data_IF_414455537691
#
_entry.id   IF_414455537691
#
_cell.length_a   1.000
_cell.length_b   1.000
_cell.length_c   1.000
_cell.angle_alpha   90.00
_cell.angle_beta   90.00
_cell.angle_gamma   90.00
#
_symmetry.space_group_name_H-M   'P 1'
#
loop_
_entity.id
_entity.type
_entity.pdbx_description
1 polymer ?
#
# COMPACT_ATOMS: atom_id res chain seq x y z
N UNK A 1 11.34 7.20 9.60
CA UNK A 1 10.75 6.23 8.70
C UNK A 1 11.49 5.09 8.89
N UNK A 2 11.06 4.09 8.90
CA UNK A 2 11.15 2.96 9.06
C UNK A 2 11.27 1.61 7.56
N UNK A 3 10.40 2.52 6.60
CA UNK A 3 10.43 2.16 5.27
C UNK A 3 11.73 2.49 4.48
N UNK A 4 12.52 1.16 3.66
CA UNK A 4 13.97 1.81 3.10
C UNK A 4 14.16 1.34 1.74
N UNK A 5 14.82 1.53 0.63
CA UNK A 5 14.66 1.18 -0.16
C UNK A 5 16.33 0.36 -0.30
N UNK A 6 15.45 -0.61 -0.69
CA UNK A 6 17.14 -2.09 -1.08
C UNK A 6 17.96 -2.04 -1.79
N UNK A 7 17.26 -1.73 -3.27
CA UNK A 7 18.18 -1.71 -3.88
C UNK A 7 17.44 -1.05 -5.60
N UNK A 8 17.91 -1.05 -6.87
CA UNK A 8 17.50 -0.44 -7.85
C UNK A 8 17.44 -1.31 -8.75
N UNK A 9 16.36 -1.50 -10.05
CA UNK A 9 16.58 -2.74 -10.91
C UNK A 9 16.40 -1.85 -12.27
N UNK A 10 17.38 -1.57 -12.96
CA UNK A 10 17.36 -1.12 -14.36
C UNK A 10 16.45 -1.89 -14.99
N UNK A 11 15.67 -0.83 -16.10
CA UNK A 11 14.77 -1.07 -17.14
C UNK A 11 15.07 -1.10 -18.23
N UNK A 12 14.98 -1.75 -19.15
CA UNK A 12 14.55 -1.74 -20.84
C UNK A 12 13.19 -0.77 -20.72
N UNK A 13 13.14 0.42 -21.14
CA UNK A 13 11.85 1.43 -20.88
C UNK A 13 10.88 0.87 -22.14
N UNK A 14 11.41 0.24 -23.52
CA UNK A 14 10.59 -0.41 -24.06
C UNK A 14 10.10 -1.33 -24.25
N UNK A 15 10.77 -2.67 -23.63
CA UNK A 15 10.11 -3.89 -23.26
C UNK A 15 9.07 -3.79 -21.85
N UNK A 16 9.52 -3.06 -21.00
CA UNK A 16 8.69 -2.75 -20.02
C UNK A 16 7.41 -1.78 -20.35
N UNK A 17 7.31 -0.68 -20.99
CA UNK A 17 6.14 -0.39 -21.36
C UNK A 17 5.07 -1.27 -22.67
N UNK A 18 5.35 -2.26 -23.26
CA UNK A 18 4.98 -3.59 -23.83
C UNK A 18 4.41 -4.17 -22.78
N UNK A 19 5.03 -4.35 -21.66
CA UNK A 19 4.25 -5.26 -20.71
C UNK A 19 3.37 -4.59 -19.76
N UNK A 20 3.56 -3.25 -19.31
CA UNK A 20 2.57 -2.50 -18.68
C UNK A 20 1.18 -2.43 -19.76
N UNK A 21 1.72 -2.18 -21.05
CA UNK A 21 0.06 -2.18 -21.86
C UNK A 21 -0.53 -3.69 -21.57
N UNK A 22 0.35 -4.56 -21.45
CA UNK A 22 -0.63 -6.07 -21.79
C UNK A 22 -1.13 -6.43 -19.61
N UNK A 23 -0.19 -5.57 -18.99
CA UNK A 23 -0.87 -5.77 -17.81
C UNK A 23 -2.32 -4.73 -17.88
N UNK A 24 -2.45 -3.94 -18.45
CA UNK A 24 -3.59 -2.92 -18.30
C UNK A 24 -4.62 -3.25 -19.38
N UNK A 25 -4.36 -4.52 -19.94
CA UNK A 25 -5.64 -5.27 -21.07
C UNK A 25 -5.88 -6.23 -20.37
N UNK A 26 -5.31 -6.78 -19.20
CA UNK A 26 -5.99 -7.86 -18.19
C UNK A 26 -7.10 -7.88 -17.50
N UNK A 27 -7.87 -8.49 -17.69
CA UNK A 27 -8.74 -8.60 -16.79
C UNK A 27 -8.49 -8.87 -15.12
N UNK A 28 -8.41 -7.75 -14.42
CA UNK A 28 -7.52 -7.97 -12.73
C UNK A 28 -9.02 -8.53 -11.98
N UNK A 29 -8.37 -8.80 -11.23
CA UNK A 29 -9.26 -8.88 -9.47
C UNK A 29 -9.76 -7.56 -8.75
N UNK A 30 -10.67 -7.87 -8.55
CA UNK A 30 -10.50 -6.14 -7.46
C UNK A 30 -10.77 -6.90 -6.10
N UNK A 31 -9.86 -5.68 -5.09
CA UNK A 31 -9.60 -5.89 -4.31
C UNK A 31 -10.59 -5.97 -2.82
N UNK A 32 -10.53 -7.09 -1.89
CA UNK A 32 -11.70 -7.23 -1.19
C UNK A 32 -11.29 -5.95 -0.09
N UNK A 33 -10.70 -5.04 -0.22
CA UNK A 33 -10.28 -3.69 1.06
C UNK A 33 -11.02 -2.87 0.79
N UNK A 34 -12.31 -2.51 0.66
CA UNK A 34 -12.65 -1.64 0.03
C UNK A 34 -12.99 -0.34 1.37
N UNK A 35 -13.10 -1.26 2.89
CA UNK A 35 -12.92 -0.44 4.11
C UNK A 35 -11.93 0.61 4.00
N UNK A 36 -10.43 0.02 3.09
CA UNK A 36 -9.12 0.99 3.41
C UNK A 36 -9.03 2.07 2.19
N UNK A 37 -9.72 1.68 1.39
CA UNK A 37 -9.73 1.99 -0.30
C UNK A 37 -10.53 3.44 -0.61
N UNK A 38 -10.30 4.42 -1.48
CA UNK A 38 -11.06 4.45 -2.47
C UNK A 38 -10.80 4.82 -4.02
N UNK A 39 -11.24 4.72 -4.85
CA UNK A 39 -10.88 5.02 -6.17
C UNK A 39 -10.45 4.09 -7.02
N UNK A 40 -9.39 3.23 -8.12
CA UNK A 40 -9.49 2.20 -8.54
C UNK A 40 -7.85 1.32 -7.78
N UNK A 41 -7.40 0.01 -7.59
CA UNK A 41 -7.04 -0.76 -7.04
C UNK A 41 -7.56 -1.70 -7.56
N UNK A 42 -6.28 -2.58 -8.79
CA UNK A 42 -6.45 -3.27 -9.38
C UNK A 42 -5.12 -4.27 -9.18
N UNK A 43 -5.66 -5.17 -8.85
CA UNK A 43 -4.71 -6.89 -8.67
C UNK A 43 -4.70 -7.72 -9.93
N UNK A 44 -3.13 -8.38 -10.08
CA UNK A 44 -3.09 -9.12 -11.19
C UNK A 44 -2.46 -10.36 -10.38
N UNK A 45 -2.32 -11.38 -10.38
CA UNK A 45 -1.45 -12.71 -9.60
C UNK A 45 -0.56 -13.40 -10.42
N UNK A 46 0.57 -12.59 -10.63
CA UNK A 46 1.24 -12.92 -11.62
C UNK A 46 2.47 -14.38 -10.94
N UNK A 47 2.49 -14.49 -9.90
CA UNK A 47 2.72 -15.45 -8.67
C UNK A 47 2.90 -15.85 -7.49
N UNK A 48 2.10 -16.95 -7.36
CA UNK A 48 1.80 -17.80 -6.27
C UNK A 48 1.64 -19.00 -5.62
N UNK A 49 1.61 -19.63 -4.73
CA UNK A 49 1.56 -21.13 -4.35
C UNK A 49 0.97 -22.32 -5.51
N UNK A 50 -0.07 -21.61 -5.63
CA UNK A 50 -1.09 -22.65 -6.93
C UNK A 50 -0.86 -22.60 -8.35
N UNK A 51 -0.34 -21.43 -8.32
CA UNK A 51 0.07 -21.45 -10.52
C UNK A 51 -1.43 -20.71 -10.62
N UNK A 52 -2.37 -20.91 -9.92
CA UNK A 52 -3.38 -20.35 -10.26
C UNK A 52 -3.47 -18.68 -10.13
N UNK A 53 -4.08 -17.65 -11.61
CA UNK A 53 -4.13 -16.39 -11.36
C UNK A 53 -5.42 -16.38 -11.00
N UNK A 54 -6.50 -16.75 -10.68
CA UNK A 54 -7.94 -16.65 -10.04
C UNK A 54 -7.46 -16.93 -8.26
N UNK A 55 -6.39 -17.45 -7.61
CA UNK A 55 -6.21 -17.94 -6.10
C UNK A 55 -5.60 -16.56 -5.74
N UNK A 56 -6.30 -15.55 -5.64
CA UNK A 56 -5.25 -14.12 -4.42
C UNK A 56 -4.79 -14.63 -3.27
N UNK A 57 -5.13 -15.60 -2.73
CA UNK A 57 -4.95 -15.95 -1.28
C UNK A 57 -3.61 -16.11 -1.06
N UNK A 58 -3.28 -15.16 0.28
CA UNK A 58 -2.19 -14.87 1.03
C UNK A 58 -1.93 -16.18 1.99
N UNK A 59 -0.92 -16.97 1.63
CA UNK A 59 -0.49 -18.10 2.31
C UNK A 59 0.73 -17.71 2.95
N UNK A 60 0.96 -16.84 3.40
CA UNK A 60 1.86 -16.55 5.22
C UNK A 60 2.52 -17.98 5.62
N UNK A 61 2.04 -18.42 5.65
CA UNK A 61 2.58 -19.93 6.37
C UNK A 61 3.54 -21.16 5.63
N UNK A 62 3.32 -20.92 4.04
CA UNK A 62 4.17 -21.48 2.92
C UNK A 62 5.34 -21.02 2.84
N UNK A 63 6.23 -21.88 3.90
CA UNK A 63 7.39 -21.37 3.59
C UNK A 63 8.45 -22.06 2.51
N UNK A 64 7.48 -22.40 1.36
CA UNK A 64 7.79 -22.75 -0.09
C UNK A 64 8.13 -21.66 -1.09
N UNK A 65 8.70 -21.54 -2.12
CA UNK A 65 8.51 -20.95 -3.33
C UNK A 65 7.28 -21.27 -4.05
N UNK A 66 6.57 -20.29 -4.35
CA UNK A 66 5.61 -20.42 -5.44
C UNK A 66 5.87 -20.57 -7.08
N UNK A 67 4.57 -20.01 -7.67
CA UNK A 67 4.84 -20.83 -9.21
C UNK A 67 4.32 -19.98 -10.21
N UNK A 68 4.75 -19.27 -11.02
CA UNK A 68 4.50 -18.88 -12.39
C UNK A 68 2.95 -18.74 -12.28
N UNK A 69 1.21 -18.35 -12.26
CA UNK A 69 0.37 -18.20 -13.10
C UNK A 69 0.67 -17.63 -14.52
N UNK A 70 -0.33 -18.63 -15.24
CA UNK A 70 -0.51 -18.32 -16.74
C UNK A 70 -0.11 -16.67 -16.94
N UNK A 71 -0.67 -15.60 -16.60
CA UNK A 71 -0.15 -14.35 -16.98
C UNK A 71 1.01 -13.32 -16.74
N UNK A 72 1.51 -14.09 -16.23
CA UNK A 72 3.11 -14.25 -16.25
C UNK A 72 3.66 -14.35 -17.73
N UNK A 73 3.23 -15.29 -18.16
CA UNK A 73 3.61 -15.91 -19.62
C UNK A 73 3.38 -14.30 -20.67
N UNK A 74 2.59 -13.82 -20.29
CA UNK A 74 1.95 -12.90 -21.40
C UNK A 74 2.57 -11.60 -21.16
N UNK A 75 3.49 -11.28 -19.98
CA UNK A 75 4.35 -10.54 -19.77
C UNK A 75 5.79 -10.59 -19.53
N UNK A 76 6.61 -11.04 -20.76
CA UNK A 76 8.23 -12.07 -20.61
C UNK A 76 8.86 -11.19 -20.45
N UNK A 77 9.07 -9.72 -19.87
CA UNK A 77 9.91 -8.87 -19.62
C UNK A 77 9.97 -8.94 -18.16
N UNK A 78 8.53 -8.87 -17.83
CA UNK A 78 8.70 -8.26 -16.07
C UNK A 78 8.81 -10.35 -15.88
N UNK A 79 8.88 -11.32 -16.59
CA UNK A 79 9.36 -12.25 -16.07
C UNK A 79 10.52 -12.45 -16.13
N UNK A 80 11.52 -12.26 -17.05
CA UNK A 80 13.04 -12.21 -16.78
C UNK A 80 13.09 -11.61 -15.73
N UNK A 81 12.79 -10.35 -15.62
CA UNK A 81 13.05 -9.55 -14.21
C UNK A 81 12.83 -10.33 -13.45
N UNK A 82 11.75 -10.75 -12.93
CA UNK A 82 11.67 -11.60 -11.70
C UNK A 82 12.48 -12.76 -11.50
N UNK A 83 12.53 -13.72 -12.45
CA UNK A 83 13.86 -14.01 -12.29
C UNK A 83 14.80 -14.66 -11.95
N UNK A 84 15.25 -12.85 -12.80
CA UNK A 84 17.01 -12.44 -12.98
C UNK A 84 17.48 -12.03 -11.60
N UNK A 85 16.57 -11.40 -11.71
CA UNK A 85 16.72 -9.90 -10.53
C UNK A 85 16.57 -10.50 -9.03
N UNK A 86 15.40 -11.19 -9.12
CA UNK A 86 14.92 -11.81 -7.39
C UNK A 86 15.31 -12.87 -7.30
N UNK A 87 15.50 -13.90 -6.36
CA UNK A 87 15.37 -15.17 -5.79
C UNK A 87 14.10 -15.69 -5.79
N UNK A 88 14.31 -16.74 -6.84
CA UNK A 88 12.56 -17.19 -7.06
C UNK A 88 12.37 -18.72 -6.66
N UNK A 89 13.66 -18.91 -5.65
CA UNK A 89 13.66 -20.03 -4.61
C UNK A 89 12.95 -19.34 -3.34
N UNK A 90 13.05 -18.14 -2.86
CA UNK A 90 12.21 -17.59 -1.86
C UNK A 90 11.31 -16.94 -2.09
N UNK A 91 10.42 -16.81 -3.38
CA UNK A 91 9.65 -15.90 -3.65
C UNK A 91 8.34 -16.75 -4.07
N UNK A 92 7.62 -16.47 -2.89
CA UNK A 92 6.13 -17.06 -2.47
C UNK A 92 5.13 -16.47 -3.34
N UNK A 93 4.89 -14.97 -3.49
CA UNK A 93 3.30 -14.66 -4.08
C UNK A 93 4.21 -13.05 -5.24
N UNK A 94 3.91 -13.05 -6.24
CA UNK A 94 4.05 -11.58 -6.83
C UNK A 94 2.19 -10.87 -7.18
N UNK A 95 2.02 -10.14 -6.74
CA UNK A 95 1.37 -9.32 -7.08
C UNK A 95 1.21 -8.10 -8.35
N UNK A 96 0.79 -7.74 -9.68
CA UNK A 96 1.02 -6.77 -10.47
C UNK A 96 -0.44 -5.68 -9.50
N UNK A 97 0.01 -4.62 -9.32
CA UNK A 97 -0.93 -3.58 -8.55
C UNK A 97 -1.13 -2.24 -9.80
N UNK A 98 -2.44 -1.91 -9.76
CA UNK A 98 -2.09 -0.21 -10.46
C UNK A 98 -3.32 0.24 -9.34
N UNK A 99 -2.82 1.41 -9.02
CA UNK A 99 -3.95 2.35 -8.18
C UNK A 99 -4.20 3.62 -9.28
N UNK A 100 -4.96 4.51 -9.73
CA UNK A 100 -5.69 5.36 -10.73
C UNK A 100 -7.08 5.66 -9.58
N UNK A 101 -6.68 7.23 -9.19
CA UNK A 101 -7.34 8.27 -8.66
C UNK A 101 -7.74 7.33 -7.41
N UNK A 102 -6.76 7.07 -6.64
CA UNK A 102 -6.72 6.00 -5.33
C UNK A 102 -6.52 6.92 -4.47
N UNK A 103 -6.83 5.95 -3.22
CA UNK A 103 -5.86 6.96 -1.89
C UNK A 103 -6.38 5.56 -0.82
N UNK A 104 -5.38 5.24 0.10
CA UNK A 104 -5.90 4.47 1.11
C UNK A 104 -5.60 5.50 2.48
N UNK A 105 -6.06 4.86 3.22
CA UNK A 105 -6.84 5.88 4.30
C UNK A 105 -5.44 5.24 5.56
N UNK A 106 -4.94 6.15 6.58
CA UNK A 106 -4.00 5.96 7.56
C UNK A 106 -3.89 5.06 8.24
N UNK A 107 -3.58 3.66 8.07
CA UNK A 107 -3.73 2.19 9.01
C UNK A 107 -2.64 1.74 9.05
N UNK A 108 -2.01 0.93 9.73
CA UNK A 108 -1.12 -0.27 10.11
C UNK A 108 -1.97 -1.62 9.79
N UNK A 109 -0.76 -2.02 9.41
CA UNK A 109 -1.20 -4.01 8.87
C UNK A 109 -0.62 -4.75 10.13
N UNK A 110 -1.33 -5.07 10.69
CA UNK A 110 -1.56 -5.49 12.06
C UNK A 110 -1.09 -7.57 11.89
N UNK A 111 -1.06 -7.93 10.73
CA UNK A 111 -0.22 -9.20 10.34
C UNK A 111 1.65 -9.22 10.72
N UNK A 112 1.89 -7.84 9.70
CA UNK A 112 3.42 -7.18 10.09
C UNK A 112 3.63 -7.08 10.76
N UNK A 113 3.06 -6.57 11.94
CA UNK A 113 3.17 -5.92 13.64
C UNK A 113 3.23 -7.50 14.45
N UNK A 114 3.40 -8.56 14.01
CA UNK A 114 3.24 -9.66 14.67
C UNK A 114 4.67 -9.95 15.30
N UNK A 115 5.01 -11.02 15.89
CA UNK A 115 6.09 -11.27 16.32
C UNK A 115 6.69 -12.63 15.68
N UNK A 116 6.35 -13.03 14.80
CA UNK A 116 7.17 -13.85 14.17
C UNK A 116 6.88 -13.47 12.00
N UNK A 117 7.51 -12.72 11.81
CA UNK A 117 7.40 -12.20 10.56
C UNK A 117 7.90 -13.87 9.35
N UNK A 118 7.00 -14.62 8.90
CA UNK A 118 7.06 -15.56 8.26
C UNK A 118 7.44 -15.10 6.43
N UNK A 119 7.26 -14.01 6.24
CA UNK A 119 7.37 -13.59 4.59
C UNK A 119 8.23 -11.94 5.15
N UNK A 120 8.79 -11.62 4.03
CA UNK A 120 9.86 -10.30 3.58
C UNK A 120 8.86 -9.86 2.42
N UNK A 121 7.83 -8.42 2.86
CA UNK A 121 7.39 -7.76 1.11
C UNK A 121 8.32 -6.75 1.09
N UNK A 122 8.19 -6.56 -0.30
CA UNK A 122 8.61 -5.61 -1.26
C UNK A 122 8.20 -5.00 -2.29
N UNK A 123 7.79 -4.13 -2.34
CA UNK A 123 7.19 -3.09 -3.63
C UNK A 123 8.51 -2.40 -4.86
N UNK A 124 7.98 -3.13 -5.81
CA UNK A 124 9.39 -3.08 -7.22
C UNK A 124 8.36 -1.63 -7.90
N UNK A 125 8.69 -0.47 -8.38
CA UNK A 125 7.55 0.11 -9.05
C UNK A 125 8.10 -0.02 -10.33
N UNK A 126 7.20 0.20 -10.88
CA UNK A 126 7.31 0.04 -12.81
C UNK A 126 7.07 1.30 -13.16
N UNK A 127 6.50 2.57 -12.72
CA UNK A 127 5.99 3.45 -13.52
C UNK A 127 6.43 4.72 -12.52
N UNK A 128 6.77 6.24 -13.12
CA UNK A 128 6.90 6.80 -12.53
C UNK A 128 5.75 7.83 -12.67
N UNK A 129 5.63 8.56 -11.04
CA UNK A 129 3.51 9.17 -11.48
C UNK A 129 3.84 10.21 -9.90
N UNK A 130 4.47 11.48 -10.66
CA UNK A 130 4.48 12.78 -9.75
C UNK A 130 3.40 12.77 -8.93
N UNK A 131 1.78 12.66 -8.75
CA UNK A 131 0.69 12.47 -8.22
C UNK A 131 0.50 11.47 -7.79
N UNK A 132 1.28 10.65 -7.51
CA UNK A 132 1.44 9.65 -6.81
C UNK A 132 2.37 9.36 -5.21
N UNK A 133 2.06 9.31 -4.67
CA UNK A 133 2.64 9.36 -3.24
C UNK A 133 2.57 8.41 -1.74
N UNK A 134 3.36 7.84 -1.06
CA UNK A 134 3.63 7.69 -0.16
C UNK A 134 4.05 7.35 1.27
N UNK A 135 3.61 7.68 2.48
CA UNK A 135 4.20 8.15 3.84
C UNK A 135 3.81 7.09 4.42
N UNK A 136 4.83 7.31 5.87
CA UNK A 136 5.68 5.94 6.32
C UNK A 136 5.66 7.00 7.69
N UNK A 137 4.99 7.12 8.79
CA UNK A 137 4.86 7.95 9.79
C UNK A 137 4.46 9.35 9.19
N UNK A 138 5.12 10.42 9.60
CA UNK A 138 5.52 11.68 9.26
C UNK A 138 5.89 12.40 7.83
N UNK A 139 6.74 11.20 7.18
CA UNK A 139 7.47 11.77 6.07
C UNK A 139 6.94 10.72 4.98
N UNK A 140 6.33 11.99 3.78
CA UNK A 140 5.87 12.13 2.56
C UNK A 140 7.18 11.62 1.52
N UNK A 141 6.73 10.67 0.68
CA UNK A 141 8.20 10.43 -0.07
C UNK A 141 7.41 10.06 -1.63
N UNK A 142 7.63 10.12 -2.88
CA UNK A 142 7.81 9.04 -3.97
C UNK A 142 8.23 8.13 -3.51
N UNK A 143 7.94 6.98 -4.50
CA UNK A 143 8.70 5.66 -4.64
C UNK A 143 8.79 5.80 -6.19
N UNK A 144 10.12 5.90 -6.80
CA UNK A 144 10.37 5.68 -8.12
C UNK A 144 10.69 4.22 -8.76
N UNK A 145 10.23 4.93 -9.77
CA UNK A 145 10.25 3.40 -10.91
C UNK A 145 11.77 2.98 -10.55
N UNK A 146 12.04 1.51 -10.58
CA UNK A 146 13.04 0.77 -10.35
C UNK A 146 13.19 0.41 -8.92
N UNK A 147 12.70 1.43 -8.19
CA UNK A 147 13.07 1.14 -6.69
C UNK A 147 12.34 0.08 -6.18
N UNK A 148 13.29 -0.86 -5.27
CA UNK A 148 13.16 -1.88 -4.11
C UNK A 148 12.84 -1.33 -3.21
N UNK A 149 11.31 -1.56 -2.58
CA UNK A 149 10.81 -0.92 -1.17
C UNK A 149 10.79 -1.75 -0.31
N UNK A 150 11.38 -1.87 0.90
CA UNK A 150 10.64 -2.46 2.21
C UNK A 150 9.95 -1.60 2.36
N UNK A 151 8.33 -1.50 3.04
CA UNK A 151 7.68 -0.83 3.66
C UNK A 151 6.94 -1.30 5.18
N UNK A 152 7.17 -0.60 6.00
CA UNK A 152 7.38 -1.18 7.13
C UNK A 152 5.61 -0.35 7.68
N UNK A 153 5.28 -1.75 6.96
CA UNK A 153 3.68 -1.42 7.56
C UNK A 153 2.94 -1.77 9.18
N UNK A 154 4.01 -1.85 9.79
CA UNK A 154 3.44 -1.98 10.99
C UNK A 154 3.66 -0.48 11.78
N UNK A 155 3.78 0.18 11.04
CA UNK A 155 3.87 1.64 11.25
C UNK A 155 2.83 1.89 10.61
N UNK A 156 2.24 3.29 10.80
CA UNK A 156 1.18 4.27 10.23
C UNK A 156 1.55 4.47 8.88
N UNK A 157 0.94 3.88 8.09
CA UNK A 157 1.35 4.42 6.29
C UNK A 157 0.43 4.73 5.78
N UNK A 158 0.21 5.19 4.74
CA UNK A 158 -1.03 5.60 3.70
C UNK A 158 0.01 5.83 2.19
N UNK A 159 -1.23 6.13 1.23
CA UNK A 159 -0.58 6.03 0.20
C UNK A 159 -1.83 6.86 -0.91
N UNK A 160 -1.29 7.64 -1.97
CA UNK A 160 -2.65 8.15 -2.52
C UNK A 160 -1.82 8.42 -4.30
N UNK A 161 -2.90 7.94 -5.63
CA UNK A 161 -2.16 8.77 -6.40
C UNK A 161 -3.70 9.47 -7.39
N UNK A 162 -3.40 10.72 -6.75
CA UNK A 162 -4.80 11.85 -7.45
C UNK A 162 -4.65 12.14 -9.03
N UNK A 163 -4.02 11.23 -10.17
CA UNK A 163 -4.33 11.14 -10.84
C UNK A 163 -4.82 10.20 -12.20
N UNK A 164 -5.29 10.67 -12.88
CA UNK A 164 -5.74 9.71 -13.84
C UNK A 164 -4.67 8.37 -14.57
N UNK A 165 -3.45 9.13 -14.02
CA UNK A 165 -2.68 7.85 -14.33
C UNK A 165 -2.33 6.70 -13.82
N UNK A 166 -2.03 5.57 -14.56
CA UNK A 166 -1.95 4.44 -13.72
C UNK A 166 -0.50 4.67 -13.30
N UNK A 167 -0.70 3.93 -12.07
CA UNK A 167 0.36 4.04 -11.67
C UNK A 167 0.80 2.09 -10.79
N UNK A 168 1.57 1.34 -11.94
CA UNK A 168 1.84 -0.28 -11.88
C UNK A 168 3.11 -0.28 -11.02
N UNK A 169 2.81 -1.12 -10.16
CA UNK A 169 4.45 -1.84 -9.44
C UNK A 169 3.58 -3.48 -9.29
N UNK A 170 4.80 -4.05 -8.66
CA UNK A 170 4.71 -5.83 -8.08
C UNK A 170 5.16 -5.52 -6.56
N UNK A 171 4.25 -6.24 -6.03
CA UNK A 171 4.16 -6.48 -4.80
C UNK A 171 4.82 -8.04 -4.78
N UNK A 172 5.97 -8.49 -4.17
CA UNK A 172 6.65 -9.52 -3.51
C UNK A 172 6.84 -9.92 -2.49
N UNK A 173 6.21 -11.13 -2.56
CA UNK A 173 6.80 -11.60 -1.19
C UNK A 173 7.44 -12.73 -1.25
N UNK A 174 8.36 -13.01 -0.29
CA UNK A 174 9.28 -14.10 -0.02
C UNK A 174 9.46 -14.74 1.34
N UNK A 175 10.10 -15.96 1.15
CA UNK A 175 9.65 -16.58 2.71
C UNK A 175 11.22 -15.99 3.37
N UNK A 176 10.84 -15.99 4.67
CA UNK A 176 11.86 -15.21 5.55
C UNK A 176 11.77 -16.05 7.05
N UNK A 177 12.11 -17.02 6.40
CA UNK A 177 12.34 -17.84 8.39
C UNK A 177 14.31 -17.34 8.70
N UNK A 178 14.33 -18.75 9.62
CA UNK A 178 15.35 -18.12 10.91
C UNK A 178 17.02 -18.24 9.55
N UNK A 179 17.78 -16.84 10.29
CA UNK A 179 18.91 -16.22 9.35
C UNK A 179 19.03 -15.48 8.19
N UNK A 180 17.32 -15.18 7.43
CA UNK A 180 17.04 -14.59 6.18
C UNK A 180 17.23 -12.72 6.42
N UNK A 181 18.42 -12.60 5.37
CA UNK A 181 18.78 -11.43 5.62
C UNK A 181 17.55 -10.56 4.32
N UNK A 182 17.79 -8.82 4.04
CA UNK A 182 17.11 -7.88 3.11
C UNK A 182 17.74 -8.14 2.02
N UNK A 183 18.68 -8.88 1.68
CA UNK A 183 19.89 -9.10 0.38
C UNK A 183 19.10 -10.31 -0.43
N UNK A 184 18.84 -11.01 0.73
CA UNK A 184 18.77 -12.63 -0.20
C UNK A 184 16.97 -12.68 -0.83
N UNK A 185 16.30 -11.38 -0.99
CA UNK A 185 15.70 -11.35 -1.63
C UNK A 185 15.75 -11.49 -3.95
N UNK A 186 17.38 -10.81 -3.69
CA UNK A 186 17.97 -10.82 -4.97
C UNK A 186 18.67 -12.11 -5.62
N UNK A 187 18.36 -12.34 -6.64
CA UNK A 187 19.06 -13.38 -6.92
C UNK A 187 20.86 -13.07 -6.99
N UNK A 188 21.45 -11.81 -6.72
CA UNK A 188 22.56 -11.56 -6.72
C UNK A 188 23.01 -10.40 -5.26
N UNK A 189 23.28 -11.03 -4.20
CA UNK A 189 23.85 -10.24 -2.69
C UNK A 189 23.93 -8.79 -3.35
N UNK A 190 24.99 -8.35 -4.03
CA UNK A 190 25.51 -7.24 -4.92
C UNK A 190 24.79 -6.48 -5.42
N UNK A 191 23.29 -6.65 -5.25
CA UNK A 191 21.98 -6.07 -6.04
C UNK A 191 21.18 -5.34 -4.64
N UNK A 192 22.28 -5.60 -3.66
CA UNK A 192 21.20 -5.45 -2.49
C UNK A 192 22.22 -3.90 -2.11
N UNK A 193 21.30 -2.56 -2.27
CA UNK A 193 22.10 -1.24 -1.35
C UNK A 193 21.61 -0.34 -0.72
N UNK A 194 22.47 -0.53 0.22
CA UNK A 194 21.76 -0.56 1.80
C UNK A 194 22.06 1.37 2.04
N UNK A 195 21.56 1.99 1.99
CA UNK A 195 21.57 3.44 2.29
C UNK A 195 21.03 4.58 1.16
N UNK A 196 20.28 3.88 0.00
CA UNK A 196 19.21 4.72 -0.69
C UNK A 196 18.85 5.56 0.38
N UNK A 197 18.20 6.46 -0.27
CA UNK A 197 17.38 7.82 0.45
C UNK A 197 16.15 7.60 -0.47
N UNK A 198 15.14 7.75 0.28
CA UNK A 198 13.78 8.41 -0.61
C UNK A 198 13.91 9.30 -1.00
N UNK A 199 12.89 9.96 -2.17
CA UNK A 199 13.16 11.47 -2.23
C UNK A 199 11.36 11.78 -1.85
N UNK A 200 12.23 13.16 -0.99
CA UNK A 200 10.78 13.74 0.30
C UNK A 200 9.85 14.54 -0.86
N UNK A 201 8.53 14.30 -0.05
CA UNK A 201 7.76 15.54 -0.77
C UNK A 201 7.76 16.31 -0.22
N UNK A 202 7.74 17.67 -0.22
CA UNK A 202 7.56 19.09 0.43
C UNK A 202 6.53 19.37 0.50
N UNK A 203 5.99 19.32 1.69
CA UNK A 203 4.36 19.74 2.52
C UNK A 203 4.54 21.20 2.67
N UNK A 204 3.47 22.00 2.73
CA UNK A 204 2.73 23.41 3.19
C UNK A 204 3.04 22.95 4.66
N UNK A 205 3.32 23.92 5.35
CA UNK A 205 3.15 24.42 6.84
C UNK A 205 1.79 24.50 6.95
N UNK A 206 1.29 23.25 8.25
CA UNK A 206 -0.53 23.77 8.38
C UNK A 206 -0.86 25.10 9.16
N UNK A 207 -1.79 25.33 8.54
CA UNK A 207 -2.24 26.28 9.25
C UNK A 207 -2.71 26.56 10.85
N UNK A 208 -2.58 27.01 12.02
CA UNK A 208 -3.00 26.48 13.15
C UNK A 208 -4.47 26.74 13.28
N UNK A 209 -5.38 27.10 11.96
CA UNK A 209 -6.72 27.13 12.39
C UNK A 209 -7.20 26.23 11.25
N UNK A 210 -6.36 25.24 10.79
CA UNK A 210 -7.12 23.97 10.12
C UNK A 210 -7.76 23.11 11.28
N UNK A 211 -7.64 23.21 12.43
CA UNK A 211 -8.40 21.62 12.97
C UNK A 211 -9.80 22.17 13.11
N UNK A 212 -9.99 23.85 13.66
CA UNK A 212 -11.47 24.06 13.67
C UNK A 212 -12.13 24.52 12.54
N UNK A 213 -11.38 25.08 11.34
CA UNK A 213 -12.23 24.63 9.94
C UNK A 213 -12.85 23.68 9.89
N UNK A 214 -11.62 22.19 10.17
CA UNK A 214 -12.47 21.09 10.06
C UNK A 214 -13.41 20.73 10.76
N UNK A 215 -13.77 20.98 12.02
CA UNK A 215 -14.88 21.08 12.64
C UNK A 215 -16.28 20.90 11.93
N UNK A 216 -16.11 22.56 11.01
CA UNK A 216 -16.96 22.71 10.61
C UNK A 216 -17.75 21.83 9.53
N UNK A 217 -17.45 21.04 9.79
CA UNK A 217 -17.93 19.67 8.73
C UNK A 217 -19.01 18.87 9.57
N UNK A 218 -18.78 18.92 11.21
CA UNK A 218 -19.88 18.51 11.95
C UNK A 218 -20.96 19.16 11.44
N UNK A 219 -21.44 19.42 11.15
CA UNK A 219 -22.34 20.34 10.36
C UNK A 219 -23.27 19.87 9.20
N UNK A 220 -22.44 19.10 8.19
CA UNK A 220 -22.94 18.14 7.25
C UNK A 220 -22.36 16.62 7.52
N UNK A 221 -21.83 15.90 8.83
CA UNK A 221 -21.22 14.75 8.37
C UNK A 221 -22.60 13.64 8.63
N UNK A 222 -22.69 12.59 8.28
CA UNK A 222 -23.84 11.57 8.12
C UNK A 222 -23.24 10.34 7.62
N UNK A 223 -24.32 9.43 8.29
CA UNK A 223 -23.57 7.89 8.16
C UNK A 223 -23.52 7.44 6.21
N UNK A 224 -24.03 8.54 5.51
CA UNK A 224 -23.60 8.38 4.03
C UNK A 224 -22.25 9.25 3.73
N UNK A 225 -21.91 9.73 4.40
CA UNK A 225 -20.11 10.69 3.84
C UNK A 225 -19.50 10.53 4.75
N UNK A 226 -19.46 9.88 6.07
CA UNK A 226 -18.43 10.10 7.07
C UNK A 226 -17.16 8.80 6.19
N UNK A 227 -17.00 8.04 5.51
CA UNK A 227 -16.30 7.81 5.16
C UNK A 227 -15.55 8.75 4.13
N UNK A 228 -16.47 8.99 3.00
CA UNK A 228 -15.48 10.14 1.90
C UNK A 228 -15.08 11.30 3.12
N UNK A 229 -15.54 11.60 4.01
CA UNK A 229 -14.94 12.84 5.11
C UNK A 229 -13.26 11.91 5.92
N UNK A 230 -13.60 10.97 6.05
CA UNK A 230 -12.57 10.06 6.82
C UNK A 230 -11.15 10.41 5.68
N UNK A 231 -11.10 9.90 4.16
CA UNK A 231 -10.28 10.12 3.40
C UNK A 231 -10.16 11.12 2.40
N UNK A 232 -11.34 12.25 2.59
CA UNK A 232 -10.79 13.42 3.18
C UNK A 232 -9.41 14.04 4.13
N UNK A 233 -9.66 13.56 5.15
CA UNK A 233 -8.98 14.41 6.29
C UNK A 233 -7.41 13.37 6.06
N UNK A 234 -7.46 12.14 5.70
CA UNK A 234 -6.39 11.26 5.34
C UNK A 234 -5.61 12.22 4.41
N UNK A 235 -6.24 12.88 3.52
CA UNK A 235 -5.22 13.46 2.01
C UNK A 235 -4.63 14.45 2.58
N UNK A 236 -5.00 15.13 3.54
CA UNK A 236 -4.63 16.54 3.74
C UNK A 236 -3.03 16.05 4.74
N UNK A 237 -2.88 15.06 5.18
CA UNK A 237 -1.20 14.62 5.58
C UNK A 237 -0.45 14.76 4.32
N UNK A 238 -1.09 14.37 3.01
CA UNK A 238 0.07 14.77 2.22
C UNK A 238 0.17 16.05 0.89
N UNK A 239 -0.11 17.09 1.69
CA UNK A 239 -0.05 18.15 1.18
C UNK A 239 0.14 19.17 2.19
N UNK A 240 0.12 18.76 3.54
CA UNK A 240 0.18 19.87 4.77
C UNK A 240 0.94 18.70 5.68
N UNK A 241 2.10 20.02 6.62
CA UNK A 241 2.87 19.54 7.50
C UNK A 241 1.81 19.11 8.47
N UNK A 242 1.51 18.22 8.67
CA UNK A 242 0.11 17.27 9.51
C UNK A 242 0.99 16.08 10.15
N UNK A 243 0.48 15.49 11.09
CA UNK A 243 0.69 14.52 11.71
C UNK A 243 -0.13 13.33 10.95
N UNK A 244 0.60 11.81 10.40
CA UNK A 244 -0.16 11.26 9.94
C UNK A 244 -1.50 10.46 10.51
N UNK A 245 -1.33 10.67 11.93
CA UNK A 245 -2.90 10.36 12.63
C UNK A 245 -3.71 11.15 12.78
N UNK A 246 -3.55 12.72 12.91
CA UNK A 246 -4.24 13.31 12.98
C UNK A 246 -5.34 13.58 12.10
N UNK A 247 -6.00 12.59 11.09
CA UNK A 247 -7.21 12.65 10.74
C UNK A 247 -8.04 11.71 11.60
N UNK A 248 -7.49 11.05 12.05
CA UNK A 248 -8.42 9.89 13.13
C UNK A 248 -8.71 10.69 14.34
N UNK A 249 -8.14 11.56 14.93
CA UNK A 249 -8.28 12.32 16.16
C UNK A 249 -9.32 13.77 15.36
N UNK A 250 -9.68 14.55 14.45
CA UNK A 250 -10.10 14.79 13.82
C UNK A 250 -11.74 14.50 13.41
N UNK A 251 -11.62 13.34 12.91
CA UNK A 251 -12.95 12.23 12.44
C UNK A 251 -13.76 12.44 13.84
N UNK A 252 -13.08 12.04 14.68
CA UNK A 252 -13.82 12.08 15.59
C UNK A 252 -14.05 12.95 16.81
N UNK A 253 -13.48 14.04 16.59
CA UNK A 253 -13.75 15.80 16.58
C UNK A 253 -15.29 15.96 15.67
N UNK A 254 -15.13 15.80 14.69
CA UNK A 254 -16.07 16.37 13.85
C UNK A 254 -17.46 15.73 14.03
N UNK A 255 -17.33 14.16 14.62
CA UNK A 255 -18.27 13.53 15.12
C UNK A 255 -18.67 13.98 16.37
N UNK A 256 -18.03 13.79 17.16
CA UNK A 256 -18.40 14.33 18.65
C UNK A 256 -19.21 15.68 18.42
N UNK A 257 -18.53 16.68 17.97
CA UNK A 257 -19.55 18.27 17.49
C UNK A 257 -20.58 18.05 16.79
N UNK A 258 -21.12 16.71 15.87
CA UNK A 258 -22.14 16.94 15.32
C UNK A 258 -23.13 16.58 16.05
N UNK A 259 -23.09 15.75 17.33
CA UNK A 259 -24.03 15.16 18.44
C UNK A 259 -24.68 14.20 17.90
N UNK A 260 -24.26 13.36 16.95
CA UNK A 260 -24.92 12.13 16.71
C UNK A 260 -23.72 10.51 17.32
N UNK A 261 -24.36 10.51 18.28
CA UNK A 261 -23.46 9.03 19.44
C UNK A 261 -23.29 8.16 18.04
N UNK A 262 -23.99 7.72 17.04
CA UNK A 262 -23.55 6.39 16.12
C UNK A 262 -22.47 7.04 15.09
N UNK A 263 -22.19 8.07 15.01
CA UNK A 263 -21.40 8.78 13.89
C UNK A 263 -19.76 8.99 14.81
N UNK A 264 -20.08 9.03 16.16
CA UNK A 264 -18.94 8.78 17.54
C UNK A 264 -18.71 7.50 17.40
N UNK A 265 -19.64 6.52 17.44
CA UNK A 265 -18.88 5.28 17.54
C UNK A 265 -18.51 4.58 16.28
N UNK A 266 -19.03 5.14 15.01
CA UNK A 266 -18.23 4.82 13.89
C UNK A 266 -16.43 4.95 13.79
N UNK A 267 -16.53 6.45 14.07
CA UNK A 267 -14.88 7.36 14.46
C UNK A 267 -14.16 6.11 15.04
N UNK A 268 -14.28 5.86 16.46
CA UNK A 268 -13.84 5.63 17.26
C UNK A 268 -13.32 4.04 17.07
N UNK A 269 -14.05 3.34 16.50
CA UNK A 269 -14.19 1.88 16.34
C UNK A 269 -13.16 2.25 14.68
N UNK A 270 -13.68 3.47 14.04
CA UNK A 270 -12.22 3.04 12.65
C UNK A 270 -11.30 3.44 13.38
N UNK A 271 -11.19 3.93 14.21
CA UNK A 271 -9.83 4.51 14.61
C UNK A 271 -9.47 3.50 15.35
N UNK A 272 -9.48 2.32 16.38
CA UNK A 272 -9.47 1.22 17.17
C UNK A 272 -9.10 0.59 15.55
N UNK A 273 -9.54 -0.40 14.70
CA UNK A 273 -9.60 -1.10 13.38
C UNK A 273 -8.52 -0.32 12.83
N UNK A 274 -8.07 1.12 11.84
CA UNK A 274 -7.02 1.03 11.13
C UNK A 274 -5.68 1.46 12.11
N UNK A 275 -5.41 1.64 13.36
CA UNK A 275 -4.51 2.49 14.05
C UNK A 275 -3.85 1.59 15.30
N UNK A 276 -5.34 1.22 16.08
CA UNK A 276 -4.69 0.98 17.54
C UNK A 276 -4.59 -0.73 17.73
N UNK A 277 -5.87 -1.27 17.21
CA UNK A 277 -5.80 -2.92 16.94
C UNK A 277 -7.17 -3.61 16.29
N UNK A 278 -6.56 -4.72 15.81
CA UNK A 278 -7.00 -5.49 14.86
C UNK A 278 -6.86 -7.25 15.23
N UNK A 279 -7.93 -7.54 15.25
CA UNK A 279 -7.86 -9.22 15.09
C UNK A 279 -7.60 -9.66 13.71
N UNK A 280 -6.83 -10.62 13.28
CA UNK A 280 -7.03 -11.38 12.15
C UNK A 280 -8.17 -12.29 11.56
N UNK A 281 -8.50 -11.41 10.26
CA UNK A 281 -9.84 -11.59 9.87
C UNK A 281 -11.31 -10.89 10.28
N UNK A 282 -10.80 -9.92 11.11
CA UNK A 282 -11.63 -9.09 11.64
C UNK A 282 -11.82 -7.93 10.60
N UNK A 283 -13.46 -7.55 9.78
CA UNK A 283 -13.51 -6.83 8.89
C UNK A 283 -14.28 -5.49 9.70
N UNK A 284 -14.23 -4.39 8.73
CA UNK A 284 -14.82 -2.70 9.16
C UNK A 284 -15.17 -2.55 8.15
N UNK A 285 -16.68 -1.55 8.32
CA UNK A 285 -17.11 -0.85 7.58
C UNK A 285 -17.95 0.65 8.16
N UNK A 286 -18.02 1.63 7.59
CA UNK A 286 -18.30 2.32 7.54
C UNK A 286 -19.60 2.68 7.43
N UNK A 287 -20.49 2.03 6.86
CA UNK A 287 -21.83 1.50 7.08
C UNK A 287 -22.62 1.12 7.92
N UNK A 288 -23.62 1.05 8.67
CA UNK A 288 -24.22 0.09 9.54
C UNK A 288 -24.67 -1.04 8.67
N UNK A 289 -24.37 -2.06 9.03
CA UNK A 289 -25.04 -3.55 8.80
C UNK A 289 -26.67 -3.36 8.75
#
# INVERSE_FOLDING_TARGET
MASVILGRIPFDDERLAKDIARLSAMSALQEPYQAFTTGTWLNLNLWNASGDQHDGFWYGHEQRPGQATALLDEVPYLREVLTSRFNPERMTMVRGRNVVEFSIIPHRDFIEAGDVQEFFRVILFLEDNEHAVNSDEDMVFHMRKGEVWFLDAAQIHAGMNMSSRSRWSLCLDFAAGPGFKPSDIFARPDSYEPGLRATPVERKPSSPELPERLRALSTVVSRHNIKDIAFLLGRIHFTEEVPIGASWDWLIDITRESGDPELLDIAERAKKFFVLSREVGEDFTFLPG
#
